data_IF_411365534236
#
_entry.id   IF_411365534236
#
_cell.length_a   1.000
_cell.length_b   1.000
_cell.length_c   1.000
_cell.angle_alpha   90.00
_cell.angle_beta   90.00
_cell.angle_gamma   90.00
#
_symmetry.space_group_name_H-M   'P 1'
#
loop_
_entity.id
_entity.type
_entity.pdbx_description
1 polymer ?
#
# COMPACT_ATOMS: atom_id res chain seq x y z
N UNK A 1 8.55 -21.66 12.88
CA UNK A 1 8.89 -20.64 12.66
C UNK A 1 8.24 -19.06 12.52
N UNK A 2 8.26 -18.50 13.03
CA UNK A 2 7.79 -17.07 12.90
C UNK A 2 6.93 -16.64 11.37
N UNK A 3 5.84 -16.50 11.38
CA UNK A 3 5.58 -15.94 9.98
C UNK A 3 5.87 -14.33 10.40
N UNK A 4 6.43 -13.98 9.32
CA UNK A 4 6.82 -12.49 9.33
C UNK A 4 5.84 -11.70 8.05
N UNK A 5 5.12 -11.07 8.83
CA UNK A 5 3.99 -9.92 7.71
C UNK A 5 3.61 -8.65 8.26
N UNK A 6 3.37 -7.75 7.76
CA UNK A 6 3.15 -6.72 8.09
C UNK A 6 1.59 -6.33 6.81
N UNK A 7 1.02 -6.00 7.31
CA UNK A 7 -0.16 -5.67 6.21
C UNK A 7 -0.38 -4.07 6.60
N UNK A 8 0.29 -3.16 7.15
CA UNK A 8 0.17 -1.95 7.04
C UNK A 8 1.28 -1.03 6.63
N UNK A 9 1.06 -0.43 5.93
CA UNK A 9 2.76 0.42 5.01
C UNK A 9 2.14 1.60 4.45
N UNK A 10 3.14 2.44 4.79
CA UNK A 10 2.82 4.21 3.77
C UNK A 10 3.87 3.72 3.14
N UNK A 11 4.19 4.53 2.05
CA UNK A 11 4.95 4.98 1.13
C UNK A 11 4.70 6.47 0.69
N UNK A 12 5.98 7.02 -0.48
CA UNK A 12 5.80 8.45 -0.71
C UNK A 12 4.67 8.80 -1.32
N UNK A 13 3.61 7.75 -1.50
CA UNK A 13 2.38 8.70 -1.92
C UNK A 13 1.45 8.91 -0.42
N UNK A 14 1.65 8.88 0.46
CA UNK A 14 1.20 9.64 1.71
C UNK A 14 2.84 10.12 2.28
N UNK A 15 2.57 9.98 3.59
CA UNK A 15 3.04 10.70 5.10
C UNK A 15 4.32 9.69 4.62
N UNK A 16 4.78 7.90 3.92
CA UNK A 16 5.57 7.17 3.98
C UNK A 16 7.14 7.71 3.22
N UNK A 17 8.03 7.54 3.80
CA UNK A 17 9.51 7.72 2.79
C UNK A 17 9.88 6.89 2.19
N UNK A 18 9.30 5.61 1.81
CA UNK A 18 9.86 4.56 1.16
C UNK A 18 8.76 4.32 0.05
N UNK A 19 9.85 3.89 -1.28
CA UNK A 19 8.87 3.49 -2.34
C UNK A 19 7.70 2.34 -2.01
N UNK A 20 7.11 1.66 -2.92
CA UNK A 20 6.71 0.62 -2.33
C UNK A 20 7.52 -0.88 -3.08
N UNK A 21 8.07 -0.71 -4.17
CA UNK A 21 9.48 -1.54 -4.63
C UNK A 21 10.64 -1.61 -3.31
N UNK A 22 11.23 -0.42 -2.74
CA UNK A 22 12.39 -0.57 -1.46
C UNK A 22 10.91 -1.75 -0.48
N UNK A 23 9.82 -1.27 -0.01
CA UNK A 23 9.78 -1.98 0.97
C UNK A 23 8.96 -3.38 0.44
N UNK A 24 8.74 -3.82 -0.30
CA UNK A 24 8.33 -5.25 -1.29
C UNK A 24 10.07 -5.76 -1.04
N UNK A 25 10.87 -5.21 -1.94
CA UNK A 25 12.58 -5.73 -1.71
C UNK A 25 13.07 -6.10 0.07
N UNK A 26 12.57 -5.01 0.74
CA UNK A 26 12.95 -5.03 2.12
C UNK A 26 12.58 -6.25 2.76
N UNK A 27 11.17 -6.49 3.04
CA UNK A 27 10.41 -7.80 3.07
C UNK A 27 10.35 -8.65 3.05
N UNK A 28 10.84 -9.05 1.41
CA UNK A 28 11.47 -10.41 0.96
C UNK A 28 13.00 -10.33 1.61
N UNK A 29 13.58 -9.54 1.55
CA UNK A 29 15.20 -10.06 2.16
C UNK A 29 15.24 -10.35 3.88
N UNK A 30 13.83 -9.66 4.37
CA UNK A 30 13.89 -10.27 5.97
C UNK A 30 13.39 -11.19 5.94
N UNK A 31 12.71 -12.02 4.97
CA UNK A 31 11.85 -13.52 5.01
C UNK A 31 10.45 -13.34 5.74
N UNK A 32 9.65 -12.08 4.98
CA UNK A 32 8.26 -11.93 5.21
C UNK A 32 7.71 -12.83 4.23
N UNK A 33 6.64 -13.14 4.51
CA UNK A 33 5.78 -14.08 3.90
C UNK A 33 4.36 -13.39 2.60
N UNK A 34 4.23 -11.92 3.42
CA UNK A 34 3.18 -10.89 3.05
C UNK A 34 3.49 -9.79 3.38
N UNK A 35 3.66 -9.04 3.10
CA UNK A 35 3.09 -7.41 3.09
C UNK A 35 1.94 -6.69 2.38
N UNK A 36 1.19 -5.64 3.02
CA UNK A 36 0.11 -5.63 2.53
C UNK A 36 0.26 -3.35 2.75
N UNK A 37 0.22 -2.76 1.67
CA UNK A 37 0.14 -1.36 1.71
C UNK A 37 -1.17 -0.40 1.66
N UNK A 38 -1.37 -0.08 2.66
CA UNK A 38 -2.17 0.89 3.40
C UNK A 38 -2.17 2.38 3.26
N UNK A 39 -1.93 2.85 2.44
CA UNK A 39 -1.97 4.17 2.36
C UNK A 39 -2.96 5.07 2.56
N UNK A 40 -3.15 6.24 3.04
CA UNK A 40 -4.43 7.05 3.67
C UNK A 40 -5.00 7.47 2.30
N UNK A 41 -6.18 7.46 2.69
CA UNK A 41 -7.34 7.64 1.54
C UNK A 41 -7.18 9.69 1.28
N UNK A 42 -7.87 9.19 0.32
CA UNK A 42 -7.69 10.88 -0.49
C UNK A 42 -9.27 11.59 1.19
N UNK A 43 -8.69 12.64 2.00
CA UNK A 43 -9.66 13.16 2.78
C UNK A 43 -9.43 14.75 2.65
N UNK A 44 -11.03 15.28 2.29
CA UNK A 44 -10.23 16.70 1.84
C UNK A 44 -10.28 18.09 3.12
N UNK A 45 -10.20 17.12 4.34
CA UNK A 45 -9.28 17.98 5.15
C UNK A 45 -8.46 17.60 6.18
N UNK A 46 -7.37 16.09 5.36
CA UNK A 46 -6.32 15.81 6.01
C UNK A 46 -5.44 15.80 4.83
N UNK A 47 -4.00 16.76 5.12
CA UNK A 47 -3.07 16.32 4.49
C UNK A 47 -1.93 15.63 3.62
N UNK A 48 -2.21 14.28 4.99
CA UNK A 48 -1.52 13.27 4.95
C UNK A 48 -1.93 12.05 3.98
N UNK A 49 -3.50 12.61 3.37
CA UNK A 49 -3.64 11.61 2.02
C UNK A 49 -3.25 11.70 0.99
N UNK A 50 -3.60 10.38 0.23
CA UNK A 50 -3.30 10.88 -1.05
C UNK A 50 -4.31 11.85 -2.20
N UNK A 51 -3.88 12.34 -2.70
CA UNK A 51 -4.74 12.84 -4.03
C UNK A 51 -5.20 12.29 -5.27
N UNK A 52 -5.94 12.05 -5.67
CA UNK A 52 -6.89 11.38 -6.59
C UNK A 52 -5.67 10.48 -7.54
N UNK A 53 -4.51 11.59 -8.07
CA UNK A 53 -4.04 11.27 -9.28
C UNK A 53 -2.89 10.27 -8.32
N UNK A 54 -2.60 10.66 -7.36
CA UNK A 54 -1.57 9.90 -6.52
C UNK A 54 -2.11 8.38 -5.69
N UNK A 55 -3.77 8.30 -5.88
CA UNK A 55 -3.83 7.08 -5.43
C UNK A 55 -4.37 6.34 -6.71
N UNK A 56 -4.17 7.01 -7.70
CA UNK A 56 -4.21 6.34 -8.97
C UNK A 56 -2.84 5.44 -8.94
N UNK A 57 -1.87 6.50 -8.96
CA UNK A 57 -0.46 5.45 -9.36
C UNK A 57 0.11 5.03 -8.22
N UNK A 58 -0.30 4.90 -7.03
CA UNK A 58 -0.09 4.12 -6.03
C UNK A 58 -0.85 2.61 -6.10
N UNK A 59 -2.11 2.79 -6.68
CA UNK A 59 -2.74 1.47 -7.08
C UNK A 59 -2.37 0.91 -8.23
N UNK A 60 -1.70 1.56 -9.27
CA UNK A 60 -0.98 1.02 -10.33
C UNK A 60 0.03 0.29 -9.87
N UNK A 61 1.08 1.06 -9.41
CA UNK A 61 1.81 0.38 -8.89
C UNK A 61 2.07 -0.86 -8.09
N UNK A 62 1.38 -0.87 -6.82
CA UNK A 62 1.03 -2.06 -5.86
C UNK A 62 1.01 -3.13 -6.56
N UNK A 63 -0.58 -2.81 -7.81
CA UNK A 63 -1.24 -4.23 -8.54
C UNK A 63 0.14 -4.95 -9.56
N UNK A 64 1.35 -3.86 -9.73
CA UNK A 64 2.44 -4.42 -10.65
C UNK A 64 3.42 -5.28 -10.36
N UNK A 65 3.52 -4.83 -8.76
CA UNK A 65 4.67 -5.30 -8.03
C UNK A 65 3.81 -6.66 -7.09
N UNK A 66 2.33 -7.03 -7.04
CA UNK A 66 1.84 -8.20 -6.64
C UNK A 66 2.02 -9.18 -7.85
N UNK A 67 1.82 -8.67 -9.02
CA UNK A 67 2.42 -9.93 -9.95
C UNK A 67 3.70 -10.12 -10.19
N UNK A 68 4.63 -9.27 -10.38
CA UNK A 68 6.30 -9.35 -9.76
C UNK A 68 6.27 -10.41 -8.79
N UNK A 69 5.83 -10.19 -7.68
CA UNK A 69 6.45 -10.63 -6.66
C UNK A 69 5.49 -12.05 -6.16
N UNK A 70 4.89 -12.35 -7.18
CA UNK A 70 3.54 -13.47 -6.92
C UNK A 70 4.18 -15.06 -7.09
N UNK A 71 4.19 -15.47 -5.77
CA UNK A 71 4.52 -16.80 -5.21
C UNK A 71 6.18 -16.66 -4.21
N UNK A 72 6.49 -15.48 -3.71
CA UNK A 72 7.72 -15.49 -3.65
C UNK A 72 7.58 -13.91 -2.35
N UNK A 73 6.77 -13.03 -2.32
CA UNK A 73 5.59 -12.11 -1.38
C UNK A 73 4.40 -12.02 -2.06
N UNK A 74 3.49 -12.41 -0.71
CA UNK A 74 2.19 -11.96 -1.10
C UNK A 74 2.17 -10.42 -0.93
N UNK A 75 1.72 -9.84 -1.83
CA UNK A 75 1.25 -8.32 -1.65
C UNK A 75 -0.03 -8.48 -1.52
N UNK A 76 -0.32 -7.38 -0.69
CA UNK A 76 -2.39 -6.63 -0.44
C UNK A 76 -2.15 -5.24 -0.92
N UNK A 77 -2.82 -4.73 -1.41
CA UNK A 77 -3.28 -3.45 -2.23
C UNK A 77 -4.50 -3.23 -0.86
N UNK A 78 -4.54 -2.13 -0.09
CA UNK A 78 -5.11 -1.58 0.47
C UNK A 78 -4.91 0.06 0.86
N UNK A 79 -6.38 0.62 1.55
CA UNK A 79 -5.93 1.90 1.92
C UNK A 79 -6.38 1.72 3.62
N UNK A 80 -5.83 2.83 4.12
CA UNK A 80 -6.09 3.39 5.40
C UNK A 80 -7.03 4.64 5.65
N UNK A 81 -8.42 3.96 5.22
CA UNK A 81 -9.64 4.31 5.16
C UNK A 81 -9.74 5.47 6.26
N UNK A 82 -9.62 6.72 6.35
CA UNK A 82 -10.83 7.64 7.23
C UNK A 82 -11.80 7.13 6.84
N UNK A 83 -12.83 7.30 8.42
CA UNK A 83 -14.36 7.15 8.88
C UNK A 83 -15.00 8.32 8.07
N UNK A 84 -14.46 9.18 8.22
CA UNK A 84 -15.21 10.68 7.25
C UNK A 84 -15.11 10.70 5.63
N UNK A 85 -13.98 10.09 5.35
CA UNK A 85 -13.42 9.89 3.84
C UNK A 85 -14.96 9.47 2.55
N UNK A 86 -14.65 10.75 1.89
CA UNK A 86 -15.41 10.34 0.41
C UNK A 86 -16.20 8.90 0.01
N UNK A 87 -17.04 8.51 -0.32
CA UNK A 87 -17.17 7.31 -0.94
C UNK A 87 -18.03 7.36 -2.52
N UNK A 88 -17.72 6.20 -3.05
CA UNK A 88 -16.90 4.75 -3.12
C UNK A 88 -15.89 4.84 -3.12
N UNK A 89 -15.37 4.47 -2.62
CA UNK A 89 -13.67 3.81 -2.63
C UNK A 89 -13.09 2.69 -4.32
N UNK A 90 -13.36 3.24 -5.33
CA UNK A 90 -13.80 2.74 -6.65
C UNK A 90 -11.98 2.04 -7.02
N UNK A 91 -11.84 0.95 -7.00
CA UNK A 91 -10.93 0.02 -7.44
C UNK A 91 -10.31 -0.79 -6.25
N UNK A 92 -10.92 -0.27 -4.54
CA UNK A 92 -10.41 -1.26 -3.40
C UNK A 92 -11.44 -2.29 -3.03
N UNK A 93 -12.13 -2.77 -4.05
CA UNK A 93 -13.13 -3.50 -4.25
C UNK A 93 -12.57 -5.34 -4.03
#
# INVERSE_FOLDING_TARGET
MPIRSNLHTHTIYCDGVSTPREMAEAALANGFVSLGFSGHSYTPYDDCGMSPAQALAYRQEVLALQREYAGRLEIFLGLENDAVAPQPLEGYE
#
